data_IF_819531981747
#
_entry.id   IF_819531981747
#
_cell.length_a   1.000
_cell.length_b   1.000
_cell.length_c   1.000
_cell.angle_alpha   90.00
_cell.angle_beta   90.00
_cell.angle_gamma   90.00
#
_symmetry.space_group_name_H-M   'P 1'
#
loop_
_entity.id
_entity.type
_entity.pdbx_description
1 polymer ?
#
# COMPACT_ATOMS: atom_id res chain seq x y z
N UNK A 1 6.98 14.62 1.87
CA UNK A 1 6.22 15.62 1.46
C UNK A 1 6.35 16.69 0.20
N UNK A 2 5.28 17.20 -0.25
CA UNK A 2 5.98 17.09 -1.71
C UNK A 2 4.83 18.86 -1.50
N UNK A 3 5.77 19.79 -1.35
CA UNK A 3 5.63 21.62 -1.49
C UNK A 3 4.07 22.09 -2.35
N UNK A 4 3.58 22.70 -2.16
CA UNK A 4 2.50 23.40 -3.04
C UNK A 4 2.91 24.60 -3.49
N UNK A 5 2.77 25.26 -4.95
CA UNK A 5 3.72 26.35 -5.23
C UNK A 5 2.63 27.64 -4.71
N UNK A 6 1.66 27.33 -4.26
CA UNK A 6 1.05 28.79 -3.49
C UNK A 6 1.51 28.69 -1.68
N UNK A 7 2.52 27.63 -1.37
CA UNK A 7 2.40 27.82 0.28
C UNK A 7 1.03 26.24 0.92
N UNK A 8 1.73 25.25 1.53
CA UNK A 8 1.05 24.53 1.85
C UNK A 8 2.14 23.28 1.14
N UNK A 9 1.46 21.67 1.65
CA UNK A 9 1.58 21.13 0.63
C UNK A 9 0.62 20.13 -0.47
N UNK A 10 1.10 19.29 -1.33
CA UNK A 10 0.13 18.71 -2.44
C UNK A 10 -0.47 17.61 -1.56
N UNK A 11 0.92 16.97 -0.82
CA UNK A 11 1.23 15.69 -0.33
C UNK A 11 1.89 15.57 0.93
N UNK A 12 1.37 15.36 1.55
CA UNK A 12 2.22 14.56 3.30
C UNK A 12 2.49 13.08 3.36
N UNK A 13 2.98 12.49 3.84
CA UNK A 13 3.35 11.20 4.25
C UNK A 13 3.89 11.41 5.71
N UNK A 14 2.86 10.16 6.80
CA UNK A 14 3.65 10.58 7.99
C UNK A 14 3.90 8.91 8.23
N UNK A 15 5.24 8.40 9.11
CA UNK A 15 4.82 7.59 9.61
C UNK A 15 4.46 7.49 11.22
N UNK A 16 3.53 6.72 11.74
CA UNK A 16 3.07 6.86 13.12
C UNK A 16 3.00 5.06 13.89
N UNK A 17 4.52 5.14 14.94
CA UNK A 17 4.44 4.29 15.99
C UNK A 17 3.72 3.98 16.65
N UNK A 18 3.85 3.33 17.42
CA UNK A 18 3.07 3.13 19.11
C UNK A 18 2.27 1.90 18.72
N UNK A 19 1.48 1.68 20.25
CA UNK A 19 0.76 0.54 20.77
C UNK A 19 -1.25 1.04 19.18
N UNK A 20 -1.72 -0.53 18.94
CA UNK A 20 -3.08 0.01 18.41
C UNK A 20 -3.32 1.25 17.30
N UNK A 21 -2.13 2.08 16.75
CA UNK A 21 -2.14 2.79 16.00
C UNK A 21 -2.63 2.65 14.56
N UNK A 22 -2.94 1.86 14.56
CA UNK A 22 -4.31 1.13 12.48
C UNK A 22 -5.34 1.19 13.24
N UNK A 23 -5.31 0.67 14.31
CA UNK A 23 -7.19 0.84 15.11
C UNK A 23 -7.54 2.29 15.34
N UNK A 24 -6.92 2.75 15.64
CA UNK A 24 -7.42 4.09 16.07
C UNK A 24 -7.43 5.43 14.77
N UNK A 25 -6.65 4.77 14.22
CA UNK A 25 -6.51 6.04 12.67
C UNK A 25 -7.34 5.38 11.74
N UNK A 26 -7.34 3.82 11.66
CA UNK A 26 -8.04 3.18 10.04
C UNK A 26 -9.52 4.29 9.96
N UNK A 27 -9.99 4.76 11.01
CA UNK A 27 -11.40 5.78 10.37
C UNK A 27 -10.96 7.02 9.75
N UNK A 28 -9.85 7.26 9.79
CA UNK A 28 -9.47 8.48 9.00
C UNK A 28 -9.28 8.42 7.38
N UNK A 29 -9.08 7.39 7.23
CA UNK A 29 -9.58 7.06 5.36
C UNK A 29 -10.63 7.25 4.82
N UNK A 30 -10.11 8.38 3.88
CA UNK A 30 -11.48 8.62 3.50
C UNK A 30 -11.17 10.32 2.55
N UNK A 31 -12.37 10.95 2.14
CA UNK A 31 -12.59 12.24 1.60
C UNK A 31 -13.11 13.11 2.86
N UNK A 32 -12.14 13.86 3.20
CA UNK A 32 -12.23 15.31 4.12
C UNK A 32 -12.70 16.40 3.34
N UNK A 33 -13.53 17.34 3.51
CA UNK A 33 -14.50 17.98 2.73
C UNK A 33 -14.01 19.30 3.93
N UNK A 34 -13.32 20.35 3.59
CA UNK A 34 -12.77 21.77 4.38
C UNK A 34 -13.80 23.03 3.75
N UNK A 35 -13.99 23.46 4.79
CA UNK A 35 -14.77 24.92 4.05
C UNK A 35 -14.56 25.98 5.19
N UNK A 36 -13.65 26.81 4.64
CA UNK A 36 -13.10 27.99 5.47
C UNK A 36 -12.71 29.09 4.46
N UNK A 37 -12.57 30.33 4.30
CA UNK A 37 -11.85 31.64 3.95
C UNK A 37 -10.33 31.34 4.03
N UNK A 38 -9.75 31.37 2.69
CA UNK A 38 -8.50 30.76 2.59
C UNK A 38 -7.73 32.50 2.47
N UNK A 39 -6.70 32.25 3.10
CA UNK A 39 -5.70 33.16 3.09
C UNK A 39 -5.73 34.74 1.96
N UNK A 40 -6.07 33.81 0.64
CA UNK A 40 -5.94 33.96 -0.39
C UNK A 40 -7.25 34.88 -0.85
N UNK A 41 -8.15 35.13 -0.05
CA UNK A 41 -10.08 35.16 -0.15
C UNK A 41 -9.55 36.94 0.40
N UNK A 42 -9.97 37.57 -0.38
CA UNK A 42 -9.81 39.26 -0.32
C UNK A 42 -11.41 39.53 0.11
N UNK A 43 -12.62 38.62 -0.38
CA UNK A 43 -13.72 39.52 0.13
C UNK A 43 -14.39 38.28 0.90
N UNK A 44 -13.73 37.69 1.88
CA UNK A 44 -13.91 36.59 3.13
C UNK A 44 -15.62 35.63 2.91
N UNK A 45 -15.25 35.24 1.52
CA UNK A 45 -16.11 34.10 0.77
C UNK A 45 -15.61 33.04 1.36
N UNK A 46 -16.18 31.85 1.41
CA UNK A 46 -16.00 30.96 2.18
C UNK A 46 -15.88 29.85 0.84
N UNK A 47 -14.51 28.84 0.70
CA UNK A 47 -14.33 27.83 -0.49
C UNK A 47 -14.69 26.87 0.48
N UNK A 48 -14.98 25.96 -0.64
CA UNK A 48 -14.67 24.40 -0.16
C UNK A 48 -13.57 23.89 -1.11
N UNK A 49 -12.74 22.52 -0.10
CA UNK A 49 -12.14 22.54 -0.90
C UNK A 49 -12.04 20.51 -0.25
N UNK A 50 -11.34 19.45 -0.80
CA UNK A 50 -11.27 18.05 -0.25
C UNK A 50 -9.97 18.12 -0.25
N UNK A 51 -9.77 17.20 0.53
CA UNK A 51 -8.44 16.53 1.03
C UNK A 51 -8.93 15.30 1.27
N UNK A 52 -7.54 14.39 0.52
CA UNK A 52 -7.96 12.31 0.88
C UNK A 52 -6.94 12.15 1.85
N UNK A 53 -7.32 11.19 2.71
CA UNK A 53 -6.42 10.58 3.42
C UNK A 53 -6.61 9.28 3.08
N UNK A 54 -5.32 8.93 2.79
CA UNK A 54 -4.94 6.96 3.41
C UNK A 54 -4.16 6.06 4.85
N UNK A 55 -4.93 5.89 5.01
CA UNK A 55 -4.21 5.05 6.34
C UNK A 55 -4.05 3.39 5.86
N UNK A 56 -2.33 3.51 5.79
CA UNK A 56 -1.96 1.45 5.62
C UNK A 56 -1.06 1.45 6.56
N UNK A 57 -1.52 0.13 6.97
CA UNK A 57 -0.44 -0.71 7.38
C UNK A 57 1.14 -0.50 7.07
N UNK A 58 2.27 -0.07 7.72
CA UNK A 58 3.55 -0.47 7.17
C UNK A 58 3.62 -1.73 6.30
N UNK A 59 4.47 -2.04 5.45
CA UNK A 59 4.47 -3.21 4.73
C UNK A 59 5.56 -3.72 5.24
N UNK A 60 4.77 -5.09 5.75
CA UNK A 60 6.55 -6.23 6.02
C UNK A 60 7.73 -5.83 5.10
N UNK A 61 9.23 -6.36 5.52
CA UNK A 61 10.03 -6.16 4.67
C UNK A 61 10.07 -8.27 3.73
N UNK A 62 9.62 -8.20 2.34
CA UNK A 62 9.62 -9.33 1.54
C UNK A 62 10.67 -10.17 1.42
N UNK A 63 10.30 -11.10 2.16
CA UNK A 63 11.83 -12.45 2.11
C UNK A 63 11.21 -13.49 1.03
N UNK A 64 12.11 -14.12 0.49
CA UNK A 64 11.67 -15.56 -0.51
C UNK A 64 12.51 -16.57 -0.02
N UNK A 65 11.78 -17.76 0.39
CA UNK A 65 12.27 -18.91 0.45
C UNK A 65 12.17 -19.73 -0.65
N UNK A 66 13.14 -19.94 -1.30
CA UNK A 66 13.26 -21.10 -2.63
C UNK A 66 13.13 -22.52 -2.13
N UNK A 67 12.21 -23.16 -2.33
CA UNK A 67 12.01 -24.60 -2.05
C UNK A 67 12.82 -25.44 -3.18
N UNK A 68 13.82 -25.79 -2.84
CA UNK A 68 14.53 -26.84 -4.00
C UNK A 68 13.98 -27.94 -4.63
N UNK A 69 12.69 -28.44 -4.14
CA UNK A 69 11.12 -29.05 -4.97
C UNK A 69 10.78 -28.48 -5.73
N UNK A 70 10.46 -26.97 -6.22
CA UNK A 70 9.67 -26.33 -6.85
C UNK A 70 10.87 -25.27 -8.01
N UNK A 71 11.80 -26.18 -7.71
CA UNK A 71 13.09 -26.35 -8.95
C UNK A 71 13.24 -27.39 -9.85
N UNK A 72 13.16 -26.39 -11.21
CA UNK A 72 13.48 -27.93 -12.52
C UNK A 72 14.68 -26.92 -12.61
N UNK A 73 16.14 -28.08 -12.95
CA UNK A 73 17.14 -28.01 -13.01
C UNK A 73 17.21 -28.66 -14.05
N UNK A 74 17.95 -28.07 -15.46
CA UNK A 74 18.30 -28.65 -16.37
C UNK A 74 19.94 -28.42 -16.88
N UNK A 75 20.60 -29.12 -17.33
CA UNK A 75 22.03 -28.63 -17.57
C UNK A 75 22.09 -28.84 -19.68
N UNK A 76 22.62 -28.14 -20.27
CA UNK A 76 22.83 -28.18 -21.66
C UNK A 76 24.24 -27.84 -22.29
N UNK A 77 24.74 -27.83 -23.58
CA UNK A 77 26.05 -27.22 -24.31
C UNK A 77 25.40 -26.11 -24.10
N UNK A 78 26.72 -24.83 -23.83
CA UNK A 78 26.18 -23.96 -23.89
C UNK A 78 26.37 -23.79 -25.54
N UNK A 79 25.39 -22.85 -26.59
CA UNK A 79 25.60 -21.99 -27.62
C UNK A 79 26.72 -21.12 -27.79
N UNK A 80 27.40 -21.17 -28.79
CA UNK A 80 28.45 -20.16 -28.56
C UNK A 80 29.66 -20.07 -29.46
N UNK A 81 30.37 -19.31 -29.98
CA UNK A 81 31.73 -19.71 -30.75
C UNK A 81 32.31 -19.78 -29.31
N UNK A 82 33.40 -20.98 -29.50
CA UNK A 82 33.83 -21.70 -28.81
C UNK A 82 34.76 -23.11 -29.54
N UNK A 83 35.83 -23.50 -28.69
CA UNK A 83 36.69 -25.05 -28.84
C UNK A 83 35.77 -25.74 -28.11
N UNK A 84 36.66 -27.25 -28.52
CA UNK A 84 36.24 -28.27 -27.76
C UNK A 84 35.49 -28.19 -26.68
N UNK A 85 35.87 -27.55 -25.38
CA UNK A 85 34.82 -27.77 -24.53
C UNK A 85 33.45 -26.88 -24.62
N UNK A 86 33.20 -26.35 -24.96
CA UNK A 86 32.04 -25.89 -25.16
C UNK A 86 30.78 -26.49 -26.13
N UNK A 87 31.52 -27.41 -26.72
CA UNK A 87 30.61 -28.37 -27.79
C UNK A 87 30.41 -30.26 -27.16
N UNK A 88 31.61 -30.10 -25.75
CA UNK A 88 30.99 -31.31 -25.37
C UNK A 88 30.72 -31.77 -24.21
N UNK A 89 31.12 -30.27 -23.10
CA UNK A 89 30.82 -30.13 -21.87
C UNK A 89 28.90 -29.56 -21.75
N UNK A 90 28.35 -30.11 -20.67
CA UNK A 90 27.38 -29.22 -20.33
C UNK A 90 26.86 -28.38 -19.15
N UNK A 91 27.92 -27.28 -19.70
CA UNK A 91 28.25 -26.57 -18.63
C UNK A 91 27.27 -25.19 -18.74
N UNK A 92 25.97 -24.80 -19.33
CA UNK A 92 24.81 -24.02 -19.26
C UNK A 92 24.13 -24.82 -18.69
N UNK A 93 23.49 -24.13 -17.73
CA UNK A 93 22.47 -24.29 -16.43
C UNK A 93 21.02 -23.71 -16.73
N UNK A 94 19.54 -24.27 -16.67
CA UNK A 94 18.44 -23.69 -16.75
C UNK A 94 18.13 -23.88 -15.55
N UNK A 95 17.12 -23.04 -15.13
CA UNK A 95 16.88 -23.07 -13.65
C UNK A 95 15.18 -22.30 -13.90
N UNK A 96 14.24 -23.48 -14.14
CA UNK A 96 12.62 -22.89 -14.10
C UNK A 96 12.36 -23.43 -12.68
N UNK A 97 11.26 -22.46 -11.88
CA UNK A 97 10.56 -22.68 -11.14
C UNK A 97 9.18 -22.53 -11.33
N UNK A 98 8.94 -23.77 -11.05
CA UNK A 98 7.90 -24.77 -11.61
C UNK A 98 6.08 -23.80 -11.02
N UNK A 99 5.96 -23.12 -9.90
CA UNK A 99 4.99 -22.51 -9.08
C UNK A 99 5.02 -20.82 -9.77
N UNK A 100 6.06 -20.63 -10.46
CA UNK A 100 5.59 -18.51 -11.07
C UNK A 100 5.87 -19.23 -12.82
N UNK A 101 6.73 -20.59 -13.00
CA UNK A 101 7.24 -20.77 -14.31
C UNK A 101 8.28 -19.43 -14.81
N UNK A 102 8.79 -18.89 -13.77
CA UNK A 102 10.15 -18.13 -14.41
C UNK A 102 11.54 -19.01 -14.17
N UNK A 103 12.22 -18.44 -15.21
CA UNK A 103 12.76 -19.07 -16.25
C UNK A 103 14.09 -18.77 -16.46
N UNK A 104 15.39 -18.95 -15.97
CA UNK A 104 16.51 -18.09 -15.85
C UNK A 104 17.71 -19.86 -16.66
N UNK A 105 18.35 -18.59 -17.73
CA UNK A 105 19.81 -19.23 -18.27
C UNK A 105 20.59 -18.54 -17.74
N UNK A 106 21.62 -19.77 -17.58
CA UNK A 106 23.13 -19.12 -17.52
C UNK A 106 24.28 -20.05 -18.11
N UNK A 107 24.79 -19.40 -18.62
CA UNK A 107 26.02 -20.17 -19.51
C UNK A 107 27.56 -19.06 -19.82
N UNK A 108 27.97 -18.65 -18.96
CA UNK A 108 28.54 -17.23 -18.74
C UNK A 108 29.67 -18.15 -18.94
N UNK A 109 29.80 -19.05 -17.54
CA UNK A 109 30.97 -19.43 -16.71
C UNK A 109 31.41 -21.08 -17.64
N UNK A 110 32.68 -21.82 -17.73
CA UNK A 110 33.05 -22.53 -17.60
C UNK A 110 32.56 -23.94 -16.68
N UNK A 111 32.26 -23.68 -15.87
CA UNK A 111 31.70 -24.74 -14.47
C UNK A 111 30.09 -24.15 -14.59
N UNK A 112 29.43 -25.71 -14.42
CA UNK A 112 28.40 -25.63 -14.40
C UNK A 112 27.81 -25.38 -12.69
N UNK A 113 29.00 -25.61 -11.94
CA UNK A 113 28.23 -25.40 -10.82
C UNK A 113 28.08 -23.64 -10.73
N UNK A 114 29.28 -23.28 -11.01
CA UNK A 114 29.22 -21.72 -11.20
C UNK A 114 28.27 -21.15 -11.87
N UNK A 115 27.78 -21.55 -12.77
CA UNK A 115 26.64 -21.27 -13.91
C UNK A 115 25.12 -21.74 -12.76
N UNK A 116 25.59 -22.51 -12.05
CA UNK A 116 23.96 -22.73 -11.42
C UNK A 116 23.97 -21.71 -10.05
N UNK A 117 24.77 -21.43 -9.34
CA UNK A 117 24.72 -20.63 -8.15
C UNK A 117 24.97 -18.64 -8.81
N UNK A 118 25.19 -18.63 -9.87
CA UNK A 118 25.13 -17.53 -10.25
C UNK A 118 22.89 -17.36 -10.96
N UNK A 119 22.73 -19.01 -11.69
CA UNK A 119 21.24 -18.71 -11.11
C UNK A 119 20.40 -18.71 -10.98
N UNK A 120 20.78 -19.25 -9.36
CA UNK A 120 20.09 -18.97 -8.51
C UNK A 120 19.96 -17.67 -8.12
N UNK A 121 20.74 -17.10 -8.01
CA UNK A 121 21.02 -15.60 -7.49
C UNK A 121 20.34 -14.31 -8.17
N UNK A 122 20.21 -14.79 -9.79
CA UNK A 122 19.25 -14.04 -10.67
C UNK A 122 18.38 -14.92 -10.64
N UNK A 123 17.38 -16.00 -10.38
CA UNK A 123 16.19 -16.35 -9.97
C UNK A 123 15.72 -15.87 -8.41
N UNK A 124 16.66 -16.02 -7.51
CA UNK A 124 16.00 -15.33 -6.50
C UNK A 124 16.08 -13.65 -6.57
N UNK A 125 16.39 -12.82 -7.08
CA UNK A 125 16.33 -11.48 -7.51
C UNK A 125 15.12 -11.26 -8.09
N UNK A 126 14.56 -11.90 -9.24
CA UNK A 126 13.96 -11.99 -10.40
C UNK A 126 12.41 -12.26 -9.55
N UNK A 127 12.50 -13.68 -8.79
CA UNK A 127 11.47 -13.95 -7.84
C UNK A 127 11.13 -12.58 -6.72
N UNK A 128 11.66 -12.12 -5.78
CA UNK A 128 12.23 -11.10 -4.87
C UNK A 128 10.94 -10.00 -5.15
N UNK A 129 11.89 -9.29 -6.70
CA UNK A 129 11.24 -8.36 -7.51
C UNK A 129 9.94 -8.35 -7.94
N UNK A 130 9.49 -9.66 -8.37
CA UNK A 130 7.69 -10.24 -8.77
C UNK A 130 7.11 -9.99 -7.50
N UNK A 131 7.53 -10.26 -6.57
CA UNK A 131 6.81 -10.05 -5.15
C UNK A 131 7.00 -9.01 -4.80
N UNK A 132 7.83 -8.01 -4.84
CA UNK A 132 7.37 -6.20 -4.19
C UNK A 132 6.74 -5.62 -5.13
N UNK A 133 6.48 -6.34 -6.61
CA UNK A 133 5.30 -5.64 -7.90
C UNK A 133 4.53 -5.94 -7.07
N UNK A 134 3.76 -6.98 -6.54
CA UNK A 134 2.48 -7.59 -6.28
C UNK A 134 2.21 -6.88 -5.15
N UNK A 135 3.02 -7.14 -3.98
CA UNK A 135 2.84 -6.18 -2.69
C UNK A 135 2.52 -4.55 -2.68
N UNK A 136 3.29 -4.26 -4.34
CA UNK A 136 3.22 -2.76 -4.43
C UNK A 136 1.84 -2.51 -5.26
N UNK A 137 1.72 -3.55 -5.90
CA UNK A 137 0.20 -3.15 -6.79
C UNK A 137 -1.36 -3.43 -5.50
N UNK A 138 -0.80 -4.44 -5.08
CA UNK A 138 -1.85 -4.40 -3.47
C UNK A 138 -1.83 -3.27 -2.28
N UNK A 139 -0.92 -2.44 -2.29
CA UNK A 139 -1.07 -1.70 -1.78
C UNK A 139 -1.56 -0.16 -2.44
N UNK A 140 -1.27 -0.30 -3.56
CA UNK A 140 -1.94 0.83 -4.73
C UNK A 140 -3.20 0.93 -4.48
N UNK A 141 -3.66 -0.42 -4.91
CA UNK A 141 -5.12 -0.84 -4.77
C UNK A 141 -5.51 -0.16 -3.44
N UNK A 142 -5.14 -0.56 -2.70
CA UNK A 142 -5.97 -0.45 -1.06
C UNK A 142 -6.02 1.57 -1.27
N UNK A 143 -5.03 1.61 -1.10
CA UNK A 143 -4.87 3.57 -1.01
C UNK A 143 -5.78 3.37 -2.25
N UNK A 144 -5.95 3.37 -2.95
CA UNK A 144 -7.12 3.78 -4.52
C UNK A 144 -8.77 3.58 -3.75
N UNK A 145 -8.70 2.40 -3.02
CA UNK A 145 -9.95 2.44 -2.43
C UNK A 145 -10.36 3.07 -1.50
N UNK A 146 -9.53 3.01 -0.26
CA UNK A 146 -9.34 4.32 0.56
C UNK A 146 -9.76 5.83 0.00
N UNK A 147 -9.50 6.30 -1.26
CA UNK A 147 -9.02 7.71 -1.64
C UNK A 147 -10.20 8.21 -2.42
N UNK A 148 -11.15 7.39 -3.17
CA UNK A 148 -12.21 7.11 -3.88
C UNK A 148 -11.73 7.63 -5.39
N UNK A 149 -12.37 8.53 -5.58
CA UNK A 149 -11.96 9.56 -6.74
C UNK A 149 -12.14 11.05 -6.08
N UNK A 150 -11.89 11.59 -5.22
CA UNK A 150 -11.33 12.64 -3.76
C UNK A 150 -12.73 13.40 -4.42
N UNK A 151 -14.28 13.36 -4.86
CA UNK A 151 -15.39 13.81 -4.72
C UNK A 151 -15.54 14.43 -3.80
N UNK A 152 -15.97 15.67 -3.83
CA UNK A 152 -16.91 16.29 -2.73
C UNK A 152 -17.95 15.94 -2.53
N UNK A 153 -18.74 14.96 -2.88
CA UNK A 153 -20.05 13.78 -2.87
C UNK A 153 -19.35 12.52 -1.60
N UNK A 154 -18.56 12.42 -1.79
CA UNK A 154 -17.82 10.89 -1.64
C UNK A 154 -17.48 11.37 0.06
N UNK A 155 -17.57 12.90 0.78
CA UNK A 155 -16.82 13.04 1.68
C UNK A 155 -17.34 11.97 2.86
N UNK A 156 -16.41 11.48 4.06
CA UNK A 156 -16.79 11.14 5.46
C UNK A 156 -17.01 12.29 6.69
N UNK A 157 -16.13 13.02 6.15
CA UNK A 157 -16.20 14.42 6.94
C UNK A 157 -16.34 15.94 6.98
N UNK A 158 -16.85 16.45 7.19
CA UNK A 158 -17.04 18.05 6.89
C UNK A 158 -16.54 18.98 8.16
N UNK A 159 -15.62 19.61 8.03
CA UNK A 159 -14.49 20.38 8.52
C UNK A 159 -15.20 22.11 8.13
N UNK A 160 -16.62 22.96 9.14
CA UNK A 160 -16.99 23.96 9.07
C UNK A 160 -15.84 24.92 10.12
N UNK A 161 -14.73 25.59 9.18
CA UNK A 161 -13.89 26.51 10.55
C UNK A 161 -14.92 27.87 10.30
N UNK A 162 -15.74 28.59 9.81
CA UNK A 162 -16.78 29.50 10.12
C UNK A 162 -17.66 29.43 11.46
N UNK A 163 -18.38 27.96 11.71
CA UNK A 163 -18.97 27.66 12.74
C UNK A 163 -18.23 26.81 13.43
N UNK A 164 -17.17 26.29 13.39
CA UNK A 164 -15.96 25.93 14.44
C UNK A 164 -16.66 24.46 14.82
N UNK A 165 -17.30 24.22 13.53
CA UNK A 165 -18.08 22.69 13.62
C UNK A 165 -16.90 21.49 12.87
N UNK A 166 -16.99 20.58 13.43
CA UNK A 166 -16.40 18.72 12.71
C UNK A 166 -17.62 18.39 12.38
N UNK A 167 -18.33 17.36 11.14
CA UNK A 167 -19.71 16.95 11.20
C UNK A 167 -18.71 15.32 10.62
N UNK A 168 -19.35 14.35 10.91
CA UNK A 168 -18.43 13.50 11.07
C UNK A 168 -20.04 12.21 10.04
N UNK A 169 -19.89 12.35 8.88
CA UNK A 169 -21.55 12.19 7.94
C UNK A 169 -21.80 10.54 8.54
N UNK A 170 -20.70 9.43 8.53
CA UNK A 170 -20.86 8.36 8.79
C UNK A 170 -21.97 8.02 9.79
N UNK A 171 -21.86 8.90 10.81
CA UNK A 171 -22.29 8.73 12.21
C UNK A 171 -23.46 9.98 12.92
N UNK A 172 -23.61 11.01 11.61
CA UNK A 172 -24.25 11.91 11.56
C UNK A 172 -24.22 12.79 12.88
N UNK A 173 -23.00 12.66 13.35
CA UNK A 173 -22.47 13.70 14.58
C UNK A 173 -21.58 14.74 14.90
N UNK A 174 -21.34 16.03 15.19
CA UNK A 174 -20.99 16.66 15.30
C UNK A 174 -19.89 17.30 16.58
N UNK A 175 -19.10 17.64 16.25
CA UNK A 175 -17.84 17.64 17.46
C UNK A 175 -17.02 19.06 17.32
N UNK A 176 -16.61 19.47 18.04
CA UNK A 176 -16.11 20.80 18.74
C UNK A 176 -14.77 20.73 17.44
N UNK A 177 -14.59 21.46 16.34
CA UNK A 177 -13.60 21.91 15.25
C UNK A 177 -12.04 21.84 16.13
N UNK A 178 -12.24 23.49 17.01
CA UNK A 178 -11.11 23.54 17.61
C UNK A 178 -10.68 22.42 18.49
N UNK A 179 -11.13 21.68 19.31
CA UNK A 179 -10.56 20.79 20.39
C UNK A 179 -10.02 19.69 19.21
N UNK A 180 -10.63 19.09 17.96
CA UNK A 180 -9.97 18.45 17.42
C UNK A 180 -9.15 18.55 16.21
N UNK A 181 -8.60 19.99 15.81
CA UNK A 181 -7.24 20.63 15.42
C UNK A 181 -6.62 20.24 16.82
N UNK A 182 -6.49 20.28 17.98
CA UNK A 182 -5.73 20.68 18.67
C UNK A 182 -5.60 18.95 19.06
N UNK A 183 -5.94 18.40 18.67
CA UNK A 183 -5.60 16.37 18.63
C UNK A 183 -6.81 15.88 19.74
N UNK A 184 -7.45 16.70 20.35
CA UNK A 184 -8.45 16.03 21.09
C UNK A 184 -9.62 15.14 20.17
N UNK A 185 -9.16 13.63 19.97
CA UNK A 185 -9.75 12.53 19.00
C UNK A 185 -10.57 11.52 19.30
N UNK A 186 -10.26 11.38 21.02
CA UNK A 186 -10.69 10.78 21.85
C UNK A 186 -12.04 10.35 21.66
N UNK A 187 -13.04 11.25 21.53
CA UNK A 187 -14.28 11.22 21.63
C UNK A 187 -14.65 10.77 20.00
N UNK A 188 -14.27 11.49 19.23
CA UNK A 188 -14.80 10.95 17.73
C UNK A 188 -14.49 9.23 17.31
N UNK A 189 -13.41 9.00 18.08
CA UNK A 189 -12.85 7.46 17.89
C UNK A 189 -13.29 6.99 18.89
N UNK A 190 -13.78 6.82 19.67
CA UNK A 190 -14.69 6.25 20.59
C UNK A 190 -16.59 6.20 20.01
N UNK A 191 -17.15 7.16 19.24
CA UNK A 191 -17.70 7.09 18.59
C UNK A 191 -18.03 5.95 17.29
N UNK A 192 -16.93 6.41 16.58
CA UNK A 192 -17.02 5.51 15.13
C UNK A 192 -16.26 3.62 15.53
N UNK A 193 -15.91 3.75 16.42
CA UNK A 193 -15.39 2.14 17.01
C UNK A 193 -16.65 2.06 17.49
N UNK A 194 -17.44 2.00 17.99
CA UNK A 194 -19.29 1.80 18.40
C UNK A 194 -19.99 1.32 17.57
N UNK A 195 -20.17 2.35 16.40
CA UNK A 195 -20.81 1.79 15.37
C UNK A 195 -19.80 0.75 14.70
N UNK A 196 -18.65 0.80 14.47
CA UNK A 196 -18.28 -0.27 13.32
C UNK A 196 -18.27 -1.95 14.55
N UNK A 197 -18.11 -1.24 15.45
CA UNK A 197 -18.57 -2.78 16.58
C UNK A 197 -19.79 -3.13 16.82
N UNK A 198 -20.83 -2.25 16.45
CA UNK A 198 -22.52 -2.81 16.58
C UNK A 198 -22.76 -3.36 14.88
N UNK A 199 -22.12 -3.16 14.01
CA UNK A 199 -21.96 -3.32 12.75
C UNK A 199 -21.27 -4.84 12.47
N UNK A 200 -20.69 -5.25 13.05
CA UNK A 200 -19.78 -6.23 13.21
C UNK A 200 -20.55 -7.12 14.31
N UNK A 201 -21.37 -6.82 14.94
CA UNK A 201 -22.11 -8.12 15.67
C UNK A 201 -23.24 -8.05 14.80
N UNK A 202 -23.63 -7.39 14.31
CA UNK A 202 -25.36 -7.71 13.09
C UNK A 202 -25.14 -8.23 11.94
N UNK A 203 -23.63 -8.06 11.68
CA UNK A 203 -23.25 -9.24 10.60
C UNK A 203 -22.94 -10.21 10.90
N UNK A 204 -22.40 -10.68 12.24
CA UNK A 204 -22.30 -11.98 12.80
C UNK A 204 -23.59 -12.68 13.19
N UNK A 205 -24.33 -11.64 13.66
CA UNK A 205 -26.01 -12.67 14.01
C UNK A 205 -26.81 -13.04 12.48
N UNK A 206 -26.40 -12.03 11.64
CA UNK A 206 -26.89 -12.39 10.35
C UNK A 206 -26.70 -13.75 9.40
N UNK A 207 -24.76 -13.94 9.20
CA UNK A 207 -23.99 -15.31 9.53
C UNK A 207 -24.19 -16.79 9.85
N UNK A 208 -25.39 -16.30 11.23
CA UNK A 208 -25.37 -17.30 11.89
C UNK A 208 -27.23 -18.24 11.53
N UNK A 209 -27.50 -17.18 11.03
CA UNK A 209 -29.20 -17.23 10.39
C UNK A 209 -29.05 -17.92 9.15
N UNK A 210 -28.03 -17.66 8.58
CA UNK A 210 -28.28 -18.47 6.93
C UNK A 210 -27.43 -19.56 6.80
#
# INVERSE_FOLDING_TARGET
>A
SSAAETGGFREIIFKITGENVYKHLKFESGVHRVQRVPVTETQGRIHTSTATVAVLPEAEEVDIEINPQDLEISTMRASGAGGQHVNTTDSAVQLVHKPTGVTVYCADERSQHKNKAKAMTVLRSRLLKAKEEEEHAKYAAERKGQIGTGDRSERIRTYNFPQGRLTDHRIGTNFSLPGIVEGNLESLIEALHNVDYEARIENLVQSQKA
#
